data_IF_762934671473
#
_entry.id   IF_762934671473
#
_cell.length_a   1.000
_cell.length_b   1.000
_cell.length_c   1.000
_cell.angle_alpha   90.00
_cell.angle_beta   90.00
_cell.angle_gamma   90.00
#
_symmetry.space_group_name_H-M   'P 1'
#
loop_
_entity.id
_entity.type
_entity.pdbx_description
1 polymer ?
#
# COMPACT_ATOMS: atom_id res chain seq x y z
N UNK A 1 -5.94 15.05 18.25
CA UNK A 1 -6.35 16.51 17.64
C UNK A 1 -7.53 16.32 16.72
N UNK A 2 -8.84 16.36 16.96
CA UNK A 2 -9.79 15.95 16.10
C UNK A 2 -9.83 17.06 15.25
N UNK A 3 -10.05 16.83 13.90
CA UNK A 3 -10.59 17.68 13.14
C UNK A 3 -11.37 18.86 12.73
N UNK A 4 -10.83 20.18 13.46
CA UNK A 4 -11.47 21.35 13.61
C UNK A 4 -12.68 22.06 12.17
N UNK A 5 -12.81 20.96 11.19
CA UNK A 5 -13.06 20.97 10.04
C UNK A 5 -14.29 20.52 9.96
N UNK A 6 -15.01 19.61 10.37
CA UNK A 6 -15.67 18.82 10.62
C UNK A 6 -16.99 19.55 11.78
N UNK A 7 -16.52 20.32 12.15
CA UNK A 7 -17.34 20.94 13.09
C UNK A 7 -17.58 22.77 12.57
N UNK A 8 -19.07 23.19 12.40
CA UNK A 8 -19.15 24.11 12.21
C UNK A 8 -18.57 25.48 12.52
N UNK A 9 -17.57 25.48 13.01
CA UNK A 9 -16.65 26.60 13.54
C UNK A 9 -16.00 27.80 12.71
N UNK A 10 -16.22 29.31 12.70
CA UNK A 10 -16.22 29.92 12.04
C UNK A 10 -14.57 29.99 11.71
N UNK A 11 -13.62 29.58 10.71
CA UNK A 11 -12.07 29.93 11.04
C UNK A 11 -11.23 30.98 11.32
N UNK A 12 -11.86 31.96 11.77
CA UNK A 12 -11.33 32.89 12.29
C UNK A 12 -11.48 32.79 14.01
N UNK A 13 -12.82 32.30 14.68
CA UNK A 13 -12.86 31.61 15.86
C UNK A 13 -12.20 30.88 16.33
N UNK A 14 -11.90 29.94 15.59
CA UNK A 14 -10.91 28.86 15.57
C UNK A 14 -9.52 28.89 15.67
N UNK A 15 -9.20 29.64 14.50
CA UNK A 15 -7.47 30.83 14.66
C UNK A 15 -7.35 31.50 16.42
N UNK A 16 -8.18 32.48 16.65
CA UNK A 16 -8.57 32.88 17.76
C UNK A 16 -8.41 31.76 19.53
N UNK A 17 -9.30 31.28 19.67
CA UNK A 17 -9.04 30.17 20.48
C UNK A 17 -8.01 29.28 20.29
N UNK A 18 -7.18 29.13 19.32
CA UNK A 18 -5.68 28.36 19.37
C UNK A 18 -4.66 29.35 20.14
N UNK A 19 -4.79 30.61 19.36
CA UNK A 19 -3.54 31.65 20.05
C UNK A 19 -4.29 31.81 21.24
N UNK A 20 -5.39 32.30 21.48
CA UNK A 20 -4.98 32.47 23.41
C UNK A 20 -5.17 31.09 24.38
N UNK A 21 -5.41 30.03 23.81
CA UNK A 21 -5.09 29.02 24.26
C UNK A 21 -3.47 28.74 24.37
N UNK A 22 -2.63 29.63 23.45
CA UNK A 22 -1.38 29.33 23.20
C UNK A 22 -0.91 27.94 22.75
N UNK A 23 -2.06 27.23 22.13
CA UNK A 23 -1.50 25.44 21.55
C UNK A 23 -0.43 25.57 20.67
N UNK A 24 0.28 26.79 19.98
CA UNK A 24 1.49 26.76 19.11
C UNK A 24 1.78 28.12 19.20
N UNK A 25 2.76 28.14 18.44
CA UNK A 25 3.19 29.23 17.98
C UNK A 25 2.50 29.90 16.81
N UNK A 26 2.31 31.35 16.95
CA UNK A 26 1.49 32.15 15.62
C UNK A 26 1.34 31.70 14.28
N UNK A 27 2.43 31.46 14.10
CA UNK A 27 3.07 31.15 12.51
C UNK A 27 2.55 29.83 12.46
N UNK A 28 2.58 28.85 13.15
CA UNK A 28 2.05 27.28 12.93
C UNK A 28 0.72 27.31 13.15
N UNK A 29 -0.10 28.19 13.41
CA UNK A 29 -1.41 28.26 13.86
C UNK A 29 -1.80 29.00 12.13
N UNK A 30 -1.55 29.72 11.90
CA UNK A 30 -1.95 30.17 10.93
C UNK A 30 -2.00 29.58 9.63
N UNK A 31 -0.54 28.94 9.31
CA UNK A 31 0.01 27.95 8.81
C UNK A 31 -0.97 27.13 8.21
N UNK A 32 -1.31 26.02 9.37
CA UNK A 32 -2.45 24.89 9.29
C UNK A 32 -3.16 25.38 8.89
N UNK A 33 -4.59 26.73 9.78
CA UNK A 33 -5.31 26.72 9.44
C UNK A 33 -5.73 27.24 8.07
N UNK A 34 -4.52 27.81 7.19
CA UNK A 34 -4.65 28.15 6.00
C UNK A 34 -4.59 26.89 5.00
N UNK A 35 -3.97 25.99 5.32
CA UNK A 35 -3.61 24.87 4.86
C UNK A 35 -4.80 24.01 4.82
N UNK A 36 -5.03 23.77 6.19
CA UNK A 36 -6.59 22.93 5.83
C UNK A 36 -7.87 23.82 5.41
N UNK A 37 -8.15 24.95 5.26
CA UNK A 37 -9.25 25.58 5.13
C UNK A 37 -9.43 26.38 3.53
N UNK A 38 -7.71 26.49 3.08
CA UNK A 38 -7.52 26.83 1.81
C UNK A 38 -7.61 28.32 1.55
N UNK A 39 -7.75 28.76 0.51
CA UNK A 39 -7.57 30.33 0.11
C UNK A 39 -8.69 31.21 0.61
N UNK A 40 -9.88 30.81 0.80
CA UNK A 40 -10.99 31.33 1.38
C UNK A 40 -10.91 31.50 2.98
N UNK A 41 -10.04 30.86 3.43
CA UNK A 41 -10.04 30.99 5.12
C UNK A 41 -8.63 31.68 5.27
N UNK A 42 -8.04 32.64 4.10
CA UNK A 42 -6.75 32.97 4.37
C UNK A 42 -6.98 34.46 4.93
N UNK A 43 -7.71 34.85 4.26
CA UNK A 43 -8.16 36.24 4.68
C UNK A 43 -8.87 36.47 6.49
N UNK A 44 -9.59 35.71 6.98
CA UNK A 44 -10.29 35.87 7.94
C UNK A 44 -9.34 34.97 9.42
N UNK A 45 -8.38 34.04 8.68
CA UNK A 45 -7.52 33.53 10.05
C UNK A 45 -6.22 34.87 9.94
N UNK A 46 -5.76 35.52 8.78
CA UNK A 46 -4.75 36.33 8.84
C UNK A 46 -5.05 37.49 9.71
N UNK A 47 -6.47 38.16 9.63
CA UNK A 47 -7.32 39.25 10.24
C UNK A 47 -7.25 39.02 11.57
N UNK A 48 -7.57 37.89 11.67
CA UNK A 48 -7.84 37.35 13.62
C UNK A 48 -6.27 37.30 14.18
N UNK A 49 -5.54 36.65 13.39
CA UNK A 49 -4.23 35.93 13.90
C UNK A 49 -3.54 37.68 14.17
N UNK A 50 -3.63 38.79 13.47
CA UNK A 50 -2.89 39.87 13.33
C UNK A 50 -3.34 40.94 14.38
N UNK A 51 -5.08 40.65 14.76
CA UNK A 51 -5.59 41.29 15.69
C UNK A 51 -5.24 40.88 17.37
N UNK A 52 -4.79 39.98 17.18
CA UNK A 52 -4.18 39.15 18.63
C UNK A 52 -3.11 39.22 18.85
N UNK A 53 -1.71 39.78 17.99
CA UNK A 53 -0.77 39.30 18.10
C UNK A 53 0.11 40.73 18.42
N UNK A 54 1.25 40.31 18.63
CA UNK A 54 2.15 41.87 18.81
C UNK A 54 2.71 42.39 17.13
N UNK A 55 2.60 43.51 16.87
CA UNK A 55 2.96 44.04 15.41
C UNK A 55 4.23 43.74 14.77
N UNK A 56 5.26 43.34 15.44
CA UNK A 56 6.72 42.46 15.45
C UNK A 56 6.26 41.09 14.47
N UNK A 57 5.56 40.44 14.80
CA UNK A 57 4.41 39.33 13.86
C UNK A 57 4.15 39.23 12.55
N UNK A 58 3.97 40.62 12.40
CA UNK A 58 3.21 40.68 11.03
C UNK A 58 3.45 40.07 10.14
N UNK A 59 4.79 39.89 9.91
CA UNK A 59 5.71 39.49 8.57
C UNK A 59 5.61 38.14 9.31
N UNK A 60 5.85 37.25 9.93
CA UNK A 60 5.42 35.93 10.48
C UNK A 60 3.90 34.96 9.97
N UNK A 61 2.79 36.09 10.95
CA UNK A 61 1.41 35.81 10.04
C UNK A 61 1.34 35.59 8.20
N UNK A 62 2.01 36.98 8.10
CA UNK A 62 1.72 37.00 6.39
C UNK A 62 3.27 35.67 5.92
N UNK A 63 4.17 35.67 5.92
CA UNK A 63 4.76 34.22 5.57
C UNK A 63 3.61 32.98 5.96
N UNK A 64 3.56 32.64 6.48
CA UNK A 64 3.21 31.66 7.72
C UNK A 64 1.43 31.35 6.81
N UNK A 65 0.99 32.77 6.26
CA UNK A 65 -0.48 32.34 5.60
C UNK A 65 -0.28 31.71 4.20
N UNK A 66 1.00 32.68 3.54
CA UNK A 66 1.29 32.66 2.36
C UNK A 66 1.90 30.95 1.75
N UNK A 67 2.73 30.77 3.19
CA UNK A 67 3.27 29.03 2.93
C UNK A 67 2.15 28.18 3.19
N UNK A 68 0.89 28.27 3.76
CA UNK A 68 0.08 27.77 4.25
C UNK A 68 -1.17 27.53 2.65
N UNK A 69 -1.42 28.71 2.23
CA UNK A 69 -2.10 28.69 0.87
C UNK A 69 -1.42 27.81 0.35
N UNK A 70 0.07 28.07 -0.22
CA UNK A 70 1.08 27.50 -1.45
C UNK A 70 0.68 25.79 -1.27
N UNK A 71 0.92 25.42 0.55
CA UNK A 71 0.90 24.02 1.29
C UNK A 71 -0.64 23.49 0.37
N UNK A 72 -1.77 24.37 0.83
CA UNK A 72 -3.00 23.64 0.49
C UNK A 72 -3.48 23.78 -1.19
N UNK A 73 -2.70 24.45 -1.80
CA UNK A 73 -2.84 24.20 -3.56
C UNK A 73 -2.22 23.10 -3.98
N UNK A 74 -1.00 22.98 -3.66
CA UNK A 74 -0.36 21.65 -3.48
C UNK A 74 -1.04 20.40 -3.23
N UNK A 75 -1.83 20.52 -1.95
CA UNK A 75 -2.52 19.18 -0.95
C UNK A 75 -4.00 18.73 -2.09
N UNK A 76 -4.18 20.18 -2.88
CA UNK A 76 -5.47 19.96 -3.52
C UNK A 76 -5.25 20.20 -4.94
N UNK A 77 -3.94 19.94 -5.67
CA UNK A 77 -3.38 19.48 -6.96
C UNK A 77 -3.71 20.57 -7.88
N UNK A 78 -3.97 22.06 -7.58
CA UNK A 78 -4.35 23.46 -8.17
C UNK A 78 -3.07 23.72 -8.39
N UNK A 79 -1.47 23.36 -8.00
CA UNK A 79 -0.45 24.25 -8.18
C UNK A 79 0.11 24.59 -9.85
N UNK A 80 0.31 25.09 -9.96
CA UNK A 80 0.79 25.54 -11.71
C UNK A 80 2.38 25.57 -11.60
N UNK A 81 3.29 25.89 -10.50
CA UNK A 81 4.69 26.33 -10.10
C UNK A 81 5.58 24.76 -10.97
N UNK A 82 6.42 25.29 -11.48
CA UNK A 82 7.70 24.06 -11.81
C UNK A 82 8.65 24.04 -10.47
N UNK A 83 8.05 23.40 -9.48
CA UNK A 83 8.58 23.21 -8.20
C UNK A 83 8.35 21.89 -7.56
N UNK A 84 8.67 20.64 -8.35
CA UNK A 84 8.98 19.45 -7.63
C UNK A 84 9.86 18.82 -7.68
N UNK A 85 10.28 19.98 -6.36
CA UNK A 85 12.08 19.86 -5.53
C UNK A 85 11.67 18.98 -4.47
N UNK A 86 11.77 17.31 -4.83
CA UNK A 86 12.02 16.38 -4.04
C UNK A 86 10.70 16.58 -2.62
N UNK A 87 9.36 15.63 -2.83
CA UNK A 87 9.06 14.95 -1.78
C UNK A 87 10.14 14.54 -1.50
N UNK A 88 10.67 14.42 -0.23
CA UNK A 88 12.16 13.32 -0.05
C UNK A 88 11.15 11.62 0.71
N UNK A 89 11.37 11.10 -0.22
CA UNK A 89 10.78 9.51 -0.30
C UNK A 89 11.47 8.77 0.83
N UNK A 90 11.00 7.90 1.24
CA UNK A 90 11.51 6.87 1.53
C UNK A 90 11.18 5.23 1.48
N UNK A 91 11.07 4.69 2.18
CA UNK A 91 10.88 3.31 1.95
C UNK A 91 11.01 3.11 3.59
N UNK A 92 9.87 2.13 4.27
CA UNK A 92 9.95 2.38 5.76
C UNK A 92 10.10 0.67 5.83
N UNK A 93 10.76 -0.09 6.64
CA UNK A 93 11.00 -1.72 6.56
C UNK A 93 10.51 -2.00 7.95
N UNK A 94 9.36 -2.96 7.79
CA UNK A 94 8.63 -3.64 8.86
C UNK A 94 9.44 -4.93 9.00
N UNK A 95 9.99 -5.60 9.81
CA UNK A 95 10.58 -6.47 9.74
C UNK A 95 9.63 -7.19 10.88
N UNK A 96 9.71 -8.37 10.20
CA UNK A 96 8.87 -9.48 11.49
C UNK A 96 9.34 -10.03 12.43
N UNK A 97 8.70 -10.51 13.86
CA UNK A 97 9.71 -11.17 14.45
C UNK A 97 10.50 -10.29 15.79
N UNK A 98 10.34 -8.71 15.18
CA UNK A 98 10.52 -8.13 16.46
C UNK A 98 12.40 -7.13 16.21
N UNK A 99 12.11 -7.13 15.05
CA UNK A 99 13.19 -6.31 14.90
C UNK A 99 12.60 -4.36 14.82
N UNK A 100 13.54 -3.97 15.26
CA UNK A 100 13.17 -1.51 15.11
C UNK A 100 12.59 -1.80 13.48
N UNK A 101 11.69 -0.82 13.38
CA UNK A 101 11.12 -0.04 11.58
C UNK A 101 12.61 0.57 11.84
N UNK A 102 12.41 0.12 10.19
CA UNK A 102 13.70 1.20 9.76
C UNK A 102 13.42 2.25 8.28
N UNK A 103 14.19 3.36 8.65
CA UNK A 103 13.48 4.09 7.59
C UNK A 103 15.45 4.29 6.05
N UNK A 104 14.78 4.27 5.16
CA UNK A 104 15.76 4.16 4.41
C UNK A 104 15.67 5.37 3.13
N UNK A 105 16.15 6.36 2.59
CA UNK A 105 16.03 7.25 1.73
C UNK A 105 17.29 7.00 0.53
N UNK A 106 16.82 7.42 -0.31
CA UNK A 106 18.19 7.48 -1.82
C UNK A 106 17.77 8.71 -2.24
N UNK A 107 18.79 9.46 -3.18
CA UNK A 107 18.81 10.45 -3.93
C UNK A 107 18.05 10.04 -5.26
N UNK A 108 18.03 8.41 -5.47
CA UNK A 108 17.57 8.27 -6.66
C UNK A 108 16.27 7.90 -5.94
N UNK A 109 14.75 7.75 -7.11
CA UNK A 109 13.64 7.18 -6.20
C UNK A 109 13.95 5.84 -6.59
N UNK A 110 14.30 5.53 -7.88
CA UNK A 110 14.37 4.17 -8.61
C UNK A 110 15.30 3.02 -7.52
N UNK A 111 16.27 3.79 -6.78
CA UNK A 111 17.11 2.43 -6.39
C UNK A 111 16.33 2.58 -5.00
N UNK A 112 15.30 2.78 -4.06
CA UNK A 112 14.85 2.61 -3.16
C UNK A 112 13.49 1.59 -3.07
N UNK A 113 13.44 0.87 -4.50
CA UNK A 113 12.78 -0.28 -4.88
C UNK A 113 13.58 -1.27 -5.98
N UNK A 114 14.67 -1.00 -5.96
CA UNK A 114 15.62 -1.81 -6.84
C UNK A 114 16.90 -2.24 -6.17
N UNK A 115 17.12 -1.60 -5.02
CA UNK A 115 18.41 -1.65 -4.29
C UNK A 115 17.77 -1.68 -2.25
N UNK A 116 16.42 -2.38 -2.51
CA UNK A 116 16.45 -2.50 -0.70
C UNK A 116 17.74 -2.65 0.39
N UNK A 117 17.52 -2.61 1.19
CA UNK A 117 18.68 -3.19 2.09
C UNK A 117 18.85 -4.84 2.23
N UNK A 118 19.63 -5.39 1.76
CA UNK A 118 19.56 -6.73 1.52
C UNK A 118 20.00 -7.03 3.32
N UNK A 119 19.51 -8.59 3.40
CA UNK A 119 19.90 -9.40 4.84
C UNK A 119 18.43 -9.88 5.10
N UNK A 120 17.63 -9.39 4.92
CA UNK A 120 16.17 -10.06 5.51
C UNK A 120 16.19 -11.56 4.26
N UNK A 121 15.18 -12.02 4.69
CA UNK A 121 14.39 -13.76 4.12
C UNK A 121 13.82 -13.40 2.81
N UNK A 122 12.70 -12.56 3.39
CA UNK A 122 11.82 -12.28 2.14
C UNK A 122 11.41 -11.02 2.39
N UNK A 123 11.04 -10.38 1.31
CA UNK A 123 10.94 -8.41 0.96
C UNK A 123 9.40 -9.02 0.52
N UNK A 124 8.35 -8.02 1.49
CA UNK A 124 7.33 -7.82 0.37
C UNK A 124 6.98 -6.39 0.56
N UNK A 125 7.17 -6.06 -0.79
CA UNK A 125 6.78 -4.40 -1.13
C UNK A 125 5.06 -4.47 -1.07
N UNK A 126 4.44 -3.65 -0.38
CA UNK A 126 3.40 -3.48 -0.23
C UNK A 126 3.40 -1.92 -1.47
N UNK A 127 2.48 -2.05 -2.82
CA UNK A 127 2.11 -1.07 -3.54
C UNK A 127 0.14 -0.91 -3.56
N UNK A 128 0.07 0.44 -3.37
CA UNK A 128 -1.78 0.70 -3.56
C UNK A 128 -2.08 0.81 -4.66
N UNK A 129 -3.41 0.54 -5.03
CA UNK A 129 -4.08 0.76 -6.45
C UNK A 129 -3.77 1.90 -6.85
N UNK A 130 -4.00 2.45 -8.34
CA UNK A 130 -4.31 3.57 -8.94
C UNK A 130 -5.06 4.68 -8.24
N UNK A 131 -4.38 5.95 -7.88
CA UNK A 131 -5.33 7.01 -7.30
C UNK A 131 -5.70 6.66 -6.03
N UNK A 132 -5.38 6.13 -4.76
CA UNK A 132 -5.84 5.69 -4.08
C UNK A 132 -7.04 6.79 -2.73
N UNK A 133 -6.50 7.60 -3.14
CA UNK A 133 -7.28 9.01 -2.88
C UNK A 133 -8.47 8.60 -2.88
N UNK A 134 -8.95 8.56 -3.97
CA UNK A 134 -9.93 8.29 -4.83
C UNK A 134 -10.72 7.25 -5.13
N UNK A 135 -10.75 6.15 -4.49
CA UNK A 135 -10.81 4.87 -3.97
C UNK A 135 -12.03 4.99 -3.79
N UNK A 136 -13.45 4.28 -4.00
CA UNK A 136 -14.59 4.17 -2.82
C UNK A 136 -13.37 3.77 -1.39
N UNK A 137 -14.81 4.04 -0.41
CA UNK A 137 -14.62 4.16 1.28
C UNK A 137 -14.17 2.82 1.29
N UNK A 138 -14.79 1.63 1.24
CA UNK A 138 -14.28 0.27 0.97
C UNK A 138 -12.89 -0.10 0.87
N UNK A 139 -12.99 0.39 -0.31
CA UNK A 139 -11.13 0.28 -1.07
C UNK A 139 -10.20 0.91 -0.15
N UNK A 140 -10.46 1.86 0.40
CA UNK A 140 -9.70 2.99 1.19
C UNK A 140 -9.56 2.03 2.56
N UNK A 141 -10.88 1.68 3.19
CA UNK A 141 -10.67 1.21 4.43
C UNK A 141 -10.15 -0.09 4.40
N UNK A 142 -9.94 -0.95 3.25
CA UNK A 142 -9.18 -2.08 3.37
C UNK A 142 -7.47 -1.91 3.54
N UNK A 143 -7.13 -0.90 2.68
CA UNK A 143 -5.60 -0.19 2.79
C UNK A 143 -5.68 0.42 4.22
N UNK A 144 -6.11 0.97 4.68
CA UNK A 144 -6.32 1.29 6.21
C UNK A 144 -5.92 0.52 7.17
N UNK A 145 -6.93 -0.46 7.32
CA UNK A 145 -6.90 -1.44 7.85
C UNK A 145 -5.58 -2.55 7.67
N UNK A 146 -4.69 -2.81 6.16
CA UNK A 146 -3.22 -3.76 5.85
C UNK A 146 -2.47 -2.39 6.88
N UNK A 147 -2.22 -1.22 6.41
CA UNK A 147 -1.46 -0.40 7.38
C UNK A 147 -1.19 0.04 8.45
N UNK A 148 -2.12 -0.24 9.27
CA UNK A 148 -2.77 -0.20 10.26
C UNK A 148 -2.24 -1.95 11.28
N UNK A 149 -2.48 -2.96 10.39
CA UNK A 149 -1.86 -4.21 11.08
C UNK A 149 -0.38 -4.13 11.06
N UNK A 150 -0.28 -3.64 9.86
CA UNK A 150 1.35 -3.86 9.56
C UNK A 150 2.36 -2.78 10.42
N UNK A 151 1.73 -1.66 10.79
CA UNK A 151 2.38 -0.91 12.45
C UNK A 151 2.16 -1.55 13.54
N UNK A 152 1.14 -1.90 13.65
CA UNK A 152 0.56 -3.14 15.01
C UNK A 152 1.68 -3.92 15.35
N UNK A 153 1.63 -4.64 14.33
CA UNK A 153 2.35 -6.02 14.31
C UNK A 153 3.58 -6.44 14.21
N UNK A 154 4.33 -5.75 13.15
CA UNK A 154 4.82 -6.08 12.72
C UNK A 154 6.00 -5.10 13.46
N UNK A 155 5.67 -4.26 13.89
CA UNK A 155 6.56 -3.18 14.80
C UNK A 155 7.05 -3.52 16.21
N UNK A 156 5.90 -4.36 16.44
CA UNK A 156 5.82 -4.95 17.91
C UNK A 156 7.12 -5.43 18.68
N UNK A 157 8.30 -4.95 18.66
CA UNK A 157 9.36 -5.75 19.16
C UNK A 157 10.91 -5.22 18.91
N UNK A 158 11.75 -4.96 19.97
CA UNK A 158 13.69 -5.01 19.47
C UNK A 158 13.99 -3.96 19.88
N UNK A 159 15.57 -4.07 20.47
CA UNK A 159 16.02 -2.83 20.50
C UNK A 159 16.09 -2.54 18.99
N UNK A 160 16.55 -0.69 19.42
CA UNK A 160 17.21 0.16 18.13
C UNK A 160 18.13 -0.21 17.68
N UNK A 161 18.64 -1.14 16.71
CA UNK A 161 19.69 -1.47 16.23
C UNK A 161 19.76 -2.88 15.55
N UNK A 162 19.24 -4.13 15.35
CA UNK A 162 18.91 -4.96 14.89
C UNK A 162 19.36 -4.90 13.64
N UNK A 163 20.39 -5.81 13.18
CA UNK A 163 20.71 -6.01 12.04
C UNK A 163 19.73 -6.62 10.65
N UNK A 164 19.21 -6.76 9.98
CA UNK A 164 18.60 -7.52 8.70
C UNK A 164 18.86 -9.24 9.20
N UNK A 165 17.86 -9.73 9.23
CA UNK A 165 18.15 -11.46 9.35
C UNK A 165 17.62 -12.32 8.40
N UNK A 166 18.35 -13.56 8.40
CA UNK A 166 18.30 -14.29 6.66
C UNK A 166 17.07 -14.77 7.36
N UNK A 167 16.37 -15.30 8.33
CA UNK A 167 14.79 -15.57 8.64
C UNK A 167 13.85 -14.78 9.03
N UNK A 168 13.83 -13.39 8.99
CA UNK A 168 12.77 -12.89 9.00
C UNK A 168 12.19 -12.63 7.31
N UNK A 169 11.02 -11.97 7.85
CA UNK A 169 10.21 -11.62 6.64
C UNK A 169 10.65 -9.99 6.70
N UNK A 170 10.34 -9.22 6.25
CA UNK A 170 10.06 -7.89 5.55
C UNK A 170 9.29 -7.13 4.92
N UNK A 171 8.23 -6.45 5.43
CA UNK A 171 7.27 -5.71 4.75
C UNK A 171 7.68 -3.99 4.17
N UNK A 172 8.07 -3.58 2.83
CA UNK A 172 8.55 -2.35 2.79
C UNK A 172 7.01 -1.63 2.36
N UNK A 173 7.40 -0.37 2.46
CA UNK A 173 6.25 0.56 2.43
C UNK A 173 6.81 1.56 1.88
N UNK A 174 6.58 2.20 1.09
CA UNK A 174 7.28 3.69 -0.17
C UNK A 174 6.08 4.64 0.97
N UNK A 175 6.50 5.92 1.40
CA UNK A 175 6.24 6.78 2.67
C UNK A 175 7.07 8.10 1.79
N UNK A 176 6.04 9.33 2.53
CA UNK A 176 6.54 10.65 2.77
C UNK A 176 6.75 10.96 3.43
N UNK A 177 8.82 11.59 3.89
CA UNK A 177 9.17 11.73 5.01
C UNK A 177 8.52 12.68 5.57
N UNK A 178 8.07 13.83 5.05
CA UNK A 178 7.05 14.29 5.76
C UNK A 178 6.38 14.72 6.53
N UNK A 179 5.96 13.30 6.21
CA UNK A 179 4.04 12.68 7.31
C UNK A 179 4.69 12.28 8.12
N UNK A 180 6.38 11.85 8.62
CA UNK A 180 7.07 11.24 9.76
C UNK A 180 5.55 11.51 11.41
N UNK A 181 5.17 10.44 11.71
CA UNK A 181 4.31 10.60 13.06
C UNK A 181 2.70 10.72 12.90
N UNK A 182 2.22 10.70 11.25
CA UNK A 182 1.01 10.06 11.38
C UNK A 182 0.26 8.64 11.35
N UNK A 183 -0.61 8.48 11.45
CA UNK A 183 -0.64 6.82 11.02
C UNK A 183 -0.60 6.42 9.62
N UNK A 184 0.33 4.84 9.48
CA UNK A 184 1.26 4.92 8.28
C UNK A 184 -0.07 5.00 7.09
N UNK A 185 -1.20 4.56 7.33
CA UNK A 185 -1.45 4.83 5.83
C UNK A 185 -1.50 6.30 5.29
N UNK A 186 -2.11 7.51 6.08
CA UNK A 186 -1.30 8.87 5.77
C UNK A 186 -0.18 9.21 5.27
N UNK A 187 1.10 8.24 5.72
CA UNK A 187 2.34 8.96 5.54
C UNK A 187 2.79 7.63 4.03
N UNK A 188 1.28 6.99 3.44
CA UNK A 188 2.06 6.60 2.11
C UNK A 188 2.33 7.07 0.76
N UNK A 189 3.43 7.23 0.53
CA UNK A 189 3.76 8.31 -0.92
C UNK A 189 3.07 7.40 -2.05
N UNK A 190 1.80 7.74 -2.81
CA UNK A 190 0.84 7.04 -3.50
C UNK A 190 1.85 7.44 -4.75
N UNK A 191 2.35 8.64 -4.92
CA UNK A 191 3.38 8.62 -6.25
C UNK A 191 4.12 7.68 -6.27
N UNK A 192 5.02 7.56 -5.52
CA UNK A 192 6.04 6.45 -5.80
C UNK A 192 5.43 5.13 -5.75
N UNK A 193 4.72 4.85 -5.03
CA UNK A 193 3.66 3.43 -4.86
C UNK A 193 3.59 3.15 -6.29
N UNK A 194 2.61 3.86 -7.26
CA UNK A 194 2.05 4.37 -8.53
C UNK A 194 3.38 4.14 -9.86
N UNK A 195 4.50 4.61 -9.42
CA UNK A 195 5.61 4.40 -10.12
C UNK A 195 5.94 2.89 -10.11
N UNK A 196 6.51 2.26 -8.74
CA UNK A 196 6.21 0.93 -8.62
C UNK A 196 5.49 -0.13 -9.55
N UNK A 197 4.31 0.12 -8.93
CA UNK A 197 3.39 -0.35 -9.82
C UNK A 197 3.39 -0.03 -11.29
N UNK A 198 3.29 1.06 -11.93
CA UNK A 198 3.71 0.88 -13.56
C UNK A 198 4.74 0.07 -13.96
N UNK A 199 6.21 0.30 -13.43
CA UNK A 199 6.82 -0.32 -13.63
C UNK A 199 6.83 -1.90 -13.65
N UNK A 200 6.55 -2.54 -12.51
CA UNK A 200 6.12 -3.69 -12.35
C UNK A 200 4.86 -4.03 -12.92
N UNK A 201 4.08 -3.41 -13.84
CA UNK A 201 3.32 -3.60 -14.59
C UNK A 201 3.72 -3.78 -16.25
N UNK A 202 4.66 -2.91 -16.35
CA UNK A 202 6.10 -3.10 -17.92
C UNK A 202 6.95 -4.15 -17.73
N UNK A 203 7.01 -4.56 -16.85
CA UNK A 203 8.04 -5.98 -16.61
C UNK A 203 7.10 -7.37 -16.68
N UNK A 204 6.55 -7.08 -16.17
CA UNK A 204 5.03 -7.83 -15.92
C UNK A 204 4.64 -8.33 -17.66
N UNK A 205 4.27 -7.15 -18.38
CA UNK A 205 3.65 -7.21 -19.84
C UNK A 205 4.93 -7.67 -20.88
N UNK A 206 6.40 -7.67 -20.20
CA UNK A 206 7.63 -7.60 -20.97
C UNK A 206 7.63 -9.65 -20.75
N UNK A 207 7.34 -10.35 -19.66
CA UNK A 207 7.41 -11.79 -19.46
C UNK A 207 6.29 -12.24 -20.13
N UNK A 208 5.10 -11.83 -20.78
CA UNK A 208 4.39 -12.64 -21.21
C UNK A 208 3.08 -13.05 -20.11
N UNK A 209 3.14 -11.83 -18.88
CA UNK A 209 2.16 -12.07 -17.68
C UNK A 209 1.22 -11.05 -17.81
N UNK A 210 0.48 -10.75 -19.54
CA UNK A 210 -0.59 -9.78 -19.68
C UNK A 210 -2.13 -9.57 -18.93
N UNK A 211 -2.22 -10.62 -18.32
CA UNK A 211 -3.22 -10.60 -17.72
C UNK A 211 -3.17 -10.47 -15.86
N UNK A 212 -2.10 -10.89 -15.39
CA UNK A 212 -1.40 -9.87 -14.15
C UNK A 212 -1.28 -8.45 -14.10
N UNK A 213 -0.80 -7.92 -15.07
CA UNK A 213 -0.42 -7.05 -15.57
C UNK A 213 -1.58 -5.74 -15.62
N UNK A 214 -2.73 -6.53 -16.59
CA UNK A 214 -4.29 -5.93 -16.58
C UNK A 214 -4.70 -5.80 -15.23
N UNK A 215 -4.30 -6.58 -14.27
CA UNK A 215 -4.95 -6.68 -12.96
C UNK A 215 -4.76 -5.90 -12.04
N UNK A 216 -3.54 -5.55 -12.28
CA UNK A 216 -2.47 -5.13 -11.14
C UNK A 216 -2.40 -3.02 -11.64
N UNK A 217 -2.88 -3.28 -13.19
CA UNK A 217 -3.64 -2.14 -13.39
C UNK A 217 -5.03 -1.61 -13.35
N UNK A 218 -5.76 -2.46 -12.81
CA UNK A 218 -7.43 -1.72 -12.54
C UNK A 218 -7.61 -2.21 -11.49
N UNK A 219 -6.92 -3.05 -10.47
CA UNK A 219 -7.23 -3.62 -9.00
C UNK A 219 -7.53 -2.50 -8.14
N UNK A 220 -8.08 -1.92 -7.43
CA UNK A 220 -7.50 -1.35 -6.43
C UNK A 220 -6.93 -1.56 -5.48
N UNK A 221 -5.82 -2.66 -5.18
CA UNK A 221 -5.48 -3.48 -3.98
C UNK A 221 -5.64 -3.12 -2.98
N UNK A 222 -5.01 -3.50 -1.63
CA UNK A 222 -3.75 -3.50 -2.22
C UNK A 222 -3.21 -4.62 -3.05
N UNK A 223 -2.15 -3.76 -3.31
CA UNK A 223 -0.51 -5.90 -3.43
C UNK A 223 -0.25 -5.63 -3.21
N UNK A 224 0.17 -6.83 -2.95
CA UNK A 224 1.61 -7.30 -2.02
C UNK A 224 2.27 -8.22 -3.11
N UNK A 225 4.01 -7.67 -3.04
CA UNK A 225 4.53 -8.19 -4.15
C UNK A 225 5.92 -8.86 -3.29
N UNK A 226 5.84 -10.21 -2.53
CA UNK A 226 7.25 -10.61 -2.02
C UNK A 226 8.30 -11.62 -2.70
N UNK A 227 9.43 -11.67 -2.51
CA UNK A 227 10.53 -12.17 -3.38
C UNK A 227 11.83 -11.88 -2.05
N UNK A 228 12.84 -13.28 -2.73
CA UNK A 228 13.74 -13.31 -1.51
C UNK A 228 14.69 -12.17 -1.98
N UNK A 229 14.87 -11.33 -3.05
CA UNK A 229 15.93 -10.25 -3.56
C UNK A 229 15.52 -9.75 -2.88
N UNK A 230 16.14 -8.24 -2.96
CA UNK A 230 15.86 -6.64 -2.53
C UNK A 230 15.51 -5.91 -3.34
N UNK A 231 15.02 -6.08 -4.68
CA UNK A 231 14.45 -5.81 -5.78
C UNK A 231 12.62 -5.91 -6.07
N UNK A 232 12.59 -4.99 -6.41
CA UNK A 232 11.07 -5.52 -6.58
C UNK A 232 11.20 -5.57 -8.24
N UNK A 233 11.78 -5.29 -9.18
CA UNK A 233 12.12 -6.00 -10.53
C UNK A 233 13.48 -6.60 -10.74
N UNK A 234 13.29 -7.46 -10.20
CA UNK A 234 14.92 -8.55 -10.26
C UNK A 234 14.91 -8.72 -12.03
N UNK A 235 16.05 -9.30 -12.73
CA UNK A 235 16.80 -9.51 -13.84
C UNK A 235 16.56 -10.80 -13.94
N UNK A 236 16.01 -11.42 -14.44
CA UNK A 236 16.06 -12.93 -14.87
C UNK A 236 14.63 -13.80 -14.72
N UNK A 237 14.79 -14.84 -15.25
CA UNK A 237 13.96 -15.95 -15.51
C UNK A 237 13.73 -16.87 -14.24
N UNK A 238 14.34 -16.84 -12.87
CA UNK A 238 14.91 -17.40 -11.94
C UNK A 238 14.17 -16.31 -10.81
N UNK A 239 14.01 -15.06 -10.79
CA UNK A 239 13.41 -14.63 -9.87
C UNK A 239 11.89 -14.83 -9.44
N UNK A 240 11.80 -15.50 -8.59
CA UNK A 240 11.01 -15.86 -7.98
C UNK A 240 10.04 -15.52 -7.12
N UNK A 241 8.57 -14.57 -7.46
CA UNK A 241 7.68 -13.63 -6.80
C UNK A 241 6.66 -14.39 -6.90
N UNK A 242 6.12 -13.99 -5.20
CA UNK A 242 4.14 -14.06 -5.36
C UNK A 242 4.00 -12.58 -4.82
N UNK A 243 2.83 -12.66 -6.27
CA UNK A 243 1.91 -11.34 -6.41
C UNK A 243 0.62 -11.74 -5.54
N UNK A 244 -0.20 -11.38 -4.69
CA UNK A 244 -0.99 -10.95 -4.31
C UNK A 244 -1.53 -9.84 -3.93
N UNK A 245 -2.81 -10.03 -4.79
CA UNK A 245 -4.00 -8.69 -5.22
C UNK A 245 -5.08 -8.76 -4.49
N UNK A 246 -5.15 -8.15 -3.27
CA UNK A 246 -6.34 -8.14 -2.10
C UNK A 246 -7.32 -7.03 -2.39
N UNK A 247 -7.83 -6.45 -3.85
CA UNK A 247 -8.48 -5.68 -4.25
C UNK A 247 -10.31 -6.18 -4.00
N UNK A 248 -10.59 -7.90 -3.90
CA UNK A 248 -11.73 -8.58 -3.75
C UNK A 248 -11.48 -8.74 -2.67
N UNK A 249 -10.92 -8.76 -1.29
CA UNK A 249 -10.52 -9.38 -0.09
C UNK A 249 -11.59 -8.20 0.92
N UNK A 250 -12.36 -8.70 1.78
CA UNK A 250 -12.57 -8.09 3.21
C UNK A 250 -11.61 -7.73 4.01
N UNK A 251 -12.23 -6.58 4.91
CA UNK A 251 -11.57 -5.65 5.87
C UNK A 251 -11.05 -6.96 6.73
N UNK A 252 -12.01 -7.94 7.15
CA UNK A 252 -12.33 -9.20 8.14
C UNK A 252 -11.22 -9.89 8.19
N UNK A 253 -10.11 -10.03 6.55
CA UNK A 253 -9.31 -10.86 6.17
C UNK A 253 -7.91 -10.16 6.64
N UNK A 254 -8.20 -9.03 6.86
CA UNK A 254 -6.43 -8.42 6.71
C UNK A 254 -5.43 -9.08 7.73
N UNK A 255 -6.22 -9.27 9.01
CA UNK A 255 -5.49 -9.64 9.74
C UNK A 255 -4.86 -11.05 9.77
N UNK A 256 -5.44 -12.23 8.88
CA UNK A 256 -4.82 -13.12 9.14
C UNK A 256 -4.00 -12.85 7.46
N UNK A 257 -4.17 -12.34 6.94
CA UNK A 257 -2.99 -12.10 5.50
C UNK A 257 -1.91 -11.54 6.11
N UNK A 258 -1.87 -10.63 7.15
CA UNK A 258 -0.69 -10.02 7.78
C UNK A 258 -0.18 -11.13 8.65
N UNK A 259 -0.71 -12.26 9.29
CA UNK A 259 -0.67 -13.33 9.92
C UNK A 259 0.32 -14.34 9.24
N UNK A 260 -0.66 -14.20 8.29
CA UNK A 260 0.44 -15.04 7.12
C UNK A 260 2.06 -14.80 6.48
N UNK A 261 2.55 -13.44 6.51
CA UNK A 261 3.80 -13.17 6.54
C UNK A 261 4.15 -12.98 7.27
N UNK A 262 3.83 -12.58 8.82
CA UNK A 262 4.59 -11.86 9.90
C UNK A 262 4.92 -13.49 10.65
N UNK A 263 4.52 -14.41 10.16
CA UNK A 263 4.83 -16.00 10.53
C UNK A 263 6.15 -16.16 10.33
N UNK A 264 7.40 -16.67 11.27
CA UNK A 264 8.42 -16.68 10.70
C UNK A 264 8.92 -17.89 9.84
N UNK A 265 9.78 -17.49 9.05
CA UNK A 265 10.19 -18.54 7.46
C UNK A 265 11.23 -19.56 8.70
N UNK A 266 10.89 -20.59 8.35
CA UNK A 266 12.12 -21.96 9.14
C UNK A 266 13.53 -21.20 8.37
N UNK A 267 14.21 -21.12 9.46
CA UNK A 267 15.77 -21.06 8.97
C UNK A 267 16.18 -21.33 7.86
N UNK A 268 15.52 -22.81 7.42
CA UNK A 268 16.14 -23.86 6.07
C UNK A 268 15.76 -23.37 5.19
N UNK A 269 14.63 -22.86 5.09
CA UNK A 269 14.12 -22.22 3.99
C UNK A 269 14.31 -20.67 3.55
N UNK A 270 15.02 -19.66 4.76
CA UNK A 270 15.04 -18.49 4.58
C UNK A 270 15.95 -18.32 3.28
N UNK A 271 15.96 -17.31 2.21
CA UNK A 271 16.12 -16.73 0.70
C UNK A 271 15.91 -18.20 0.07
N UNK A 272 15.15 -18.95 0.41
CA UNK A 272 14.30 -20.22 -0.90
C UNK A 272 13.80 -19.66 -1.24
N UNK A 273 12.94 -20.33 -2.63
CA UNK A 273 12.27 -20.23 -3.64
C UNK A 273 11.05 -21.18 -2.54
N UNK A 274 11.02 -21.87 -2.08
CA UNK A 274 9.72 -22.74 -1.16
C UNK A 274 9.59 -21.72 0.38
N UNK A 275 10.26 -20.70 0.63
CA UNK A 275 9.20 -19.76 1.74
C UNK A 275 8.60 -18.72 1.21
N UNK A 276 8.46 -18.76 -0.03
CA UNK A 276 7.00 -18.24 -0.68
C UNK A 276 6.24 -18.82 -1.55
N UNK A 277 6.91 -20.19 -1.65
CA UNK A 277 5.73 -21.51 -1.71
C UNK A 277 4.86 -21.27 0.19
N UNK A 278 5.59 -21.74 0.89
CA UNK A 278 5.07 -21.68 2.37
C UNK A 278 4.39 -20.32 2.59
N UNK A 279 4.53 -19.06 2.10
CA UNK A 279 3.77 -18.26 2.41
C UNK A 279 2.50 -17.83 1.53
N UNK A 280 2.30 -18.55 0.43
CA UNK A 280 1.36 -18.37 -0.35
C UNK A 280 0.34 -19.94 -0.35
N UNK A 281 0.50 -20.89 0.92
CA UNK A 281 -0.38 -21.61 1.02
C UNK A 281 -0.69 -21.57 2.81
N UNK A 282 0.19 -20.22 3.42
CA UNK A 282 -0.90 -19.99 4.45
C UNK A 282 -1.77 -18.95 3.53
N UNK A 283 -1.47 -18.31 2.96
CA UNK A 283 -2.64 -17.25 2.47
C UNK A 283 -3.86 -18.00 1.74
N UNK A 284 -3.45 -19.02 1.35
CA UNK A 284 -4.83 -20.01 0.41
C UNK A 284 -5.39 -20.63 1.44
N UNK A 285 -5.10 -20.89 2.83
CA UNK A 285 -5.63 -20.84 3.97
C UNK A 285 -6.75 -19.74 4.79
N UNK A 286 -6.58 -18.86 3.80
CA UNK A 286 -7.45 -17.58 4.27
C UNK A 286 -8.13 -16.95 3.58
N UNK A 287 -8.12 -17.83 2.85
CA UNK A 287 -9.23 -17.83 1.80
C UNK A 287 -11.08 -18.68 1.49
N UNK A 288 -11.79 -17.46 1.90
CA UNK A 288 -12.89 -17.93 2.75
C UNK A 288 -12.69 -19.10 1.69
N UNK A 289 -13.20 -20.51 1.97
CA UNK A 289 -13.58 -21.74 0.98
C UNK A 289 -15.21 -21.39 0.94
N UNK A 290 -15.22 -21.30 -0.47
CA UNK A 290 -16.27 -21.37 -0.47
C UNK A 290 -17.69 -22.42 -0.38
N UNK A 291 -18.46 -22.34 0.78
CA UNK A 291 -18.92 -23.01 1.59
C UNK A 291 -19.85 -22.99 2.41
N UNK A 292 -20.69 -21.98 2.84
CA UNK A 292 -21.67 -22.01 3.30
C UNK A 292 -22.96 -20.57 2.89
N UNK A 293 -23.23 -20.49 2.05
CA UNK A 293 -24.57 -20.35 2.00
C UNK A 293 -25.58 -21.51 1.43
N UNK A 294 -26.24 -21.36 3.02
CA UNK A 294 -27.49 -21.93 3.16
C UNK A 294 -28.60 -21.16 2.65
N UNK A 295 -28.78 -20.84 1.44
CA UNK A 295 -30.38 -19.98 1.01
C UNK A 295 -30.16 -19.53 0.21
N UNK A 296 -29.95 -19.25 -1.14
CA UNK A 296 -30.26 -17.56 -1.87
C UNK A 296 -29.83 -17.09 -3.17
N UNK A 297 -30.45 -17.66 -3.97
CA UNK A 297 -30.13 -18.64 -5.79
C UNK A 297 -29.56 -17.11 -5.86
N UNK A 298 -27.95 -16.58 -6.44
CA UNK A 298 -27.62 -15.39 -7.17
C UNK A 298 -26.25 -16.13 -7.25
N UNK A 299 -26.09 -15.71 -9.25
CA UNK A 299 -24.57 -16.66 -9.58
C UNK A 299 -23.70 -16.33 -8.96
N UNK A 300 -22.72 -17.20 -8.53
CA UNK A 300 -21.64 -17.45 -8.20
C UNK A 300 -20.42 -16.78 -9.06
N UNK A 301 -20.70 -15.05 -9.61
CA UNK A 301 -19.10 -14.61 -10.07
C UNK A 301 -17.60 -14.86 -9.55
N UNK A 302 -17.46 -16.19 -9.73
CA UNK A 302 -16.30 -16.45 -9.41
C UNK A 302 -15.01 -15.84 -9.66
N UNK A 303 -14.50 -14.92 -8.77
CA UNK A 303 -12.86 -14.64 -8.92
C UNK A 303 -11.96 -14.78 -7.70
N UNK A 304 -11.46 -16.03 -7.71
CA UNK A 304 -11.19 -16.36 -6.33
C UNK A 304 -9.46 -16.83 -6.85
N UNK A 305 -8.59 -15.99 -7.33
CA UNK A 305 -7.17 -16.16 -7.74
C UNK A 305 -6.81 -14.81 -7.23
N UNK A 306 -6.30 -14.54 -6.29
CA UNK A 306 -5.67 -13.07 -6.45
C UNK A 306 -4.43 -13.48 -5.91
N UNK A 307 -3.95 -14.72 -6.14
CA UNK A 307 -2.12 -14.93 -5.35
C UNK A 307 -1.84 -15.81 -7.00
N UNK A 308 -0.61 -15.25 -7.31
CA UNK A 308 0.16 -15.10 -8.58
C UNK A 308 1.63 -15.84 -8.35
N UNK A 309 1.54 -16.78 -8.46
CA UNK A 309 3.73 -17.18 -8.47
C UNK A 309 4.60 -16.83 -9.70
N UNK A 310 5.53 -16.56 -9.76
CA UNK A 310 6.07 -15.60 -11.11
C UNK A 310 7.55 -16.58 -10.93
N UNK A 311 8.05 -16.72 -11.92
CA UNK A 311 9.58 -17.73 -12.23
C UNK A 311 9.47 -19.16 -11.78
N UNK A 312 10.29 -19.75 -11.79
CA UNK A 312 10.37 -21.19 -12.44
C UNK A 312 10.82 -21.66 -13.51
N UNK A 313 11.07 -23.06 -13.78
CA UNK A 313 10.67 -23.63 -15.36
C UNK A 313 9.49 -24.45 -15.00
N UNK A 314 8.73 -24.37 -16.33
CA UNK A 314 7.24 -24.97 -15.88
C UNK A 314 6.78 -26.60 -15.64
N UNK A 315 7.70 -27.08 -15.04
CA UNK A 315 7.16 -28.04 -14.56
C UNK A 315 6.15 -28.40 -13.85
N UNK A 316 5.95 -27.55 -12.82
CA UNK A 316 5.31 -27.82 -11.51
C UNK A 316 3.69 -27.38 -11.78
N UNK A 317 3.84 -26.97 -12.86
CA UNK A 317 2.62 -26.02 -13.05
C UNK A 317 1.46 -26.68 -14.55
N UNK A 318 1.92 -27.80 -15.32
CA UNK A 318 1.61 -28.48 -15.70
C UNK A 318 -0.08 -29.46 -15.33
N UNK A 319 0.21 -29.42 -14.28
CA UNK A 319 -0.92 -29.73 -13.20
C UNK A 319 -2.54 -29.01 -13.19
N UNK A 320 -2.58 -27.82 -13.17
CA UNK A 320 -3.58 -26.80 -12.80
C UNK A 320 -4.38 -26.19 -13.73
N UNK A 321 -4.05 -26.36 -15.05
CA UNK A 321 -4.84 -25.45 -15.86
C UNK A 321 -5.07 -26.35 -17.22
N UNK A 322 -5.28 -27.53 -16.77
CA UNK A 322 -6.18 -28.46 -18.48
C UNK A 322 -7.22 -28.63 -17.66
N UNK A 323 -8.27 -27.72 -17.20
CA UNK A 323 -9.79 -27.96 -17.09
C UNK A 323 -10.38 -27.99 -18.44
N UNK A 324 -10.90 -29.19 -18.50
CA UNK A 324 -11.95 -29.24 -19.73
C UNK A 324 -11.48 -29.13 -21.73
N UNK A 325 -10.28 -29.68 -22.25
CA UNK A 325 -11.00 -30.53 -23.46
C UNK A 325 -10.94 -32.23 -23.92
N UNK A 326 -12.44 -32.19 -24.25
CA UNK A 326 -12.84 -33.34 -24.93
C UNK A 326 -12.83 -34.75 -23.56
N UNK A 327 -14.11 -35.07 -23.58
CA UNK A 327 -14.92 -36.10 -24.01
C UNK A 327 -16.88 -36.16 -23.89
N UNK A 328 -17.21 -36.13 -25.15
CA UNK A 328 -18.49 -36.07 -25.30
C UNK A 328 -18.54 -35.98 -26.26
N UNK A 329 -18.23 -36.77 -27.67
CA UNK A 329 -18.90 -37.23 -28.88
C UNK A 329 -17.84 -38.53 -28.99
N UNK A 330 -18.44 -39.27 -28.98
CA UNK A 330 -18.35 -40.76 -29.69
C UNK A 330 -19.49 -41.68 -28.97
N UNK A 331 -20.42 -41.89 -28.63
CA UNK A 331 -21.50 -42.59 -28.89
C UNK A 331 -23.12 -42.64 -29.10
N UNK A 332 -23.18 -42.45 -30.67
CA UNK A 332 -24.49 -42.48 -31.15
C UNK A 332 -23.89 -43.05 -32.57
N UNK A 333 -24.00 -44.29 -33.13
CA UNK A 333 -24.32 -44.92 -34.09
C UNK A 333 -23.88 -46.74 -33.95
N UNK A 334 -24.62 -47.23 -33.90
CA UNK A 334 -24.78 -48.90 -33.85
C UNK A 334 -25.67 -49.51 -33.52
N UNK A 335 -27.07 -49.41 -33.91
CA UNK A 335 -28.09 -50.58 -33.18
C UNK A 335 -28.43 -51.31 -34.54
N UNK A 336 -27.92 -51.81 -35.22
CA UNK A 336 -28.59 -52.58 -36.09
C UNK A 336 -29.12 -54.22 -35.72
N UNK A 337 -30.19 -54.36 -35.84
CA UNK A 337 -30.89 -55.55 -35.01
C UNK A 337 -30.38 -57.22 -35.65
N UNK A 338 -30.50 -58.26 -34.82
CA UNK A 338 -30.18 -59.51 -35.65
C UNK A 338 -31.45 -60.11 -35.91
N UNK A 339 -31.32 -60.45 -37.24
CA UNK A 339 -32.36 -60.94 -37.76
C UNK A 339 -32.46 -62.98 -36.63
N UNK A 340 -33.90 -63.74 -36.70
CA UNK A 340 -33.87 -64.65 -36.41
C UNK A 340 -35.51 -65.04 -35.84
#
# INVERSE_FOLDING_TARGET
MTSLYLSVIDPAEGTEALILGKCAPVGDIVREMVTKGGEQTRAPVVERARALSAPRERSVIAKAAADGATRHAELSGLGTGPTRLARDHAMLYFPSGGSTVRIESAGERDRLYRQAVPGFGVYTFILVGAEIERLPETDQARHRELFRLVETYAAAGGEADASPRPDAHVFLIPVDTELVGVPLFNQVAAGLSDRMRLQLIKDLRSRSQASLAARMEKGAGPFLVAGIEPDLLPDGSDAYRLVADLSGMGIEHMYAVVDAFDRGISPELGGRPESLAAIRDRLEDVVPKGGDQASGGGAATADPVWLFMLGGTDEARAGAAIGRFVLGVAAIFKNEPPSA
#
